data_IF_642853539394
#
_entry.id   IF_642853539394
#
_cell.length_a   1.000
_cell.length_b   1.000
_cell.length_c   1.000
_cell.angle_alpha   90.00
_cell.angle_beta   90.00
_cell.angle_gamma   90.00
#
_symmetry.space_group_name_H-M   'P 1'
#
loop_
_entity.id
_entity.type
_entity.pdbx_description
1 polymer ?
#
# COMPACT_ATOMS: atom_id res chain seq x y z
N UNK A 1 -9.89 -7.85 -20.55
CA UNK A 1 -9.23 -9.14 -19.98
C UNK A 1 -9.32 -8.53 -18.27
N UNK A 2 -10.37 -8.85 -17.28
CA UNK A 2 -10.24 -8.66 -16.35
C UNK A 2 -9.65 -9.57 -15.67
N UNK A 3 -8.55 -8.95 -15.31
CA UNK A 3 -7.06 -9.51 -14.20
C UNK A 3 -8.01 -9.90 -12.74
N UNK A 4 -8.23 -11.24 -12.59
CA UNK A 4 -8.92 -11.56 -11.40
C UNK A 4 -7.34 -11.91 -10.65
N UNK A 5 -6.91 -10.38 -10.23
CA UNK A 5 -5.95 -10.71 -9.40
C UNK A 5 -6.33 -11.28 -8.23
N UNK A 6 -6.07 -12.84 -7.90
CA UNK A 6 -6.59 -14.03 -7.08
C UNK A 6 -6.65 -12.88 -5.39
N UNK A 7 -6.97 -13.26 -4.55
CA UNK A 7 -7.28 -12.41 -3.66
C UNK A 7 -5.85 -12.82 -2.68
N UNK A 8 -5.05 -13.86 -2.67
CA UNK A 8 -3.85 -13.92 -2.98
C UNK A 8 -3.06 -12.72 -3.12
N UNK A 9 -3.36 -12.48 -4.38
CA UNK A 9 -2.56 -11.48 -5.29
C UNK A 9 -2.57 -9.88 -4.52
N UNK A 10 -3.75 -9.37 -3.87
CA UNK A 10 -4.26 -8.69 -3.55
C UNK A 10 -3.71 -8.35 -2.10
N UNK A 11 -3.64 -9.47 -0.84
CA UNK A 11 -3.00 -9.98 0.03
C UNK A 11 -1.35 -9.18 -0.03
N UNK A 12 -0.60 -10.00 -1.15
CA UNK A 12 0.47 -9.78 -1.23
C UNK A 12 0.72 -8.33 -1.52
N UNK A 13 0.29 -7.97 -2.21
CA UNK A 13 0.11 -6.11 -2.71
C UNK A 13 0.27 -5.67 -0.93
N UNK A 14 -1.02 -5.64 -0.35
CA UNK A 14 -0.99 -5.47 0.75
C UNK A 14 0.53 -5.40 1.77
N UNK A 15 1.00 -6.96 1.66
CA UNK A 15 2.34 -6.87 2.61
C UNK A 15 3.19 -6.06 2.04
N UNK A 16 3.24 -6.09 0.73
CA UNK A 16 4.28 -4.97 0.21
C UNK A 16 4.15 -3.99 0.11
N UNK A 17 3.04 -2.89 0.34
CA UNK A 17 2.97 -1.77 0.81
C UNK A 17 2.97 -1.33 2.35
N UNK A 18 2.59 -2.19 3.17
CA UNK A 18 3.07 -1.98 4.49
C UNK A 18 4.73 -2.42 4.93
N UNK A 19 5.16 -3.31 4.11
CA UNK A 19 6.93 -3.51 4.02
C UNK A 19 7.31 -2.22 3.77
N UNK A 20 6.75 -1.16 2.06
CA UNK A 20 7.16 -0.09 1.75
C UNK A 20 6.92 0.60 2.88
N UNK A 21 6.25 1.08 3.47
CA UNK A 21 5.89 2.19 4.70
C UNK A 21 6.67 2.07 5.36
N UNK A 22 7.21 0.63 6.15
CA UNK A 22 8.39 0.71 7.27
C UNK A 22 9.67 0.96 6.56
N UNK A 23 10.48 0.41 5.47
CA UNK A 23 11.16 0.22 4.77
C UNK A 23 11.54 2.08 4.01
N UNK A 24 11.00 2.50 3.69
CA UNK A 24 11.47 3.70 2.57
C UNK A 24 11.74 4.92 4.15
N UNK A 25 11.09 5.12 4.72
CA UNK A 25 11.63 6.00 6.03
C UNK A 25 13.17 5.66 6.68
N UNK A 26 12.89 4.60 6.64
CA UNK A 26 14.08 3.75 7.40
C UNK A 26 15.59 3.53 6.46
N UNK A 27 15.57 3.81 5.44
CA UNK A 27 16.46 3.33 4.12
C UNK A 27 16.68 4.26 3.06
N UNK A 28 15.46 4.48 1.97
CA UNK A 28 16.01 5.69 1.33
C UNK A 28 15.20 7.07 1.57
N UNK A 29 14.50 7.32 2.47
CA UNK A 29 13.67 8.44 2.98
C UNK A 29 14.75 8.85 4.09
N UNK A 30 15.65 8.20 4.64
CA UNK A 30 16.98 8.18 5.97
C UNK A 30 17.15 9.70 5.99
N UNK A 31 17.52 10.21 5.02
CA UNK A 31 18.55 11.43 4.48
C UNK A 31 17.33 12.86 4.26
N UNK A 32 16.33 12.55 4.05
CA UNK A 32 15.28 13.35 3.44
C UNK A 32 14.38 14.17 4.63
N UNK A 33 15.33 14.83 5.30
CA UNK A 33 14.23 15.55 6.70
C UNK A 33 13.70 16.63 6.42
N UNK A 34 13.10 16.69 5.12
CA UNK A 34 11.98 17.51 4.90
C UNK A 34 10.54 16.57 4.87
N UNK A 35 9.75 16.95 5.64
CA UNK A 35 8.45 16.19 6.22
C UNK A 35 7.45 16.10 5.02
N UNK A 36 7.69 16.83 3.95
CA UNK A 36 6.72 17.38 2.88
C UNK A 36 7.00 15.87 1.78
N UNK A 37 7.90 15.33 1.65
CA UNK A 37 8.20 14.57 0.81
C UNK A 37 7.94 13.04 1.12
N UNK A 38 7.71 12.82 2.87
CA UNK A 38 7.43 11.87 3.42
C UNK A 38 5.91 11.95 3.53
N UNK A 39 5.24 12.69 4.00
CA UNK A 39 4.12 12.94 3.54
C UNK A 39 2.85 12.08 2.46
N UNK A 40 3.58 12.91 1.22
CA UNK A 40 2.94 12.19 -0.16
C UNK A 40 3.37 11.15 -0.25
N UNK A 41 4.86 10.27 0.25
CA UNK A 41 4.60 8.95 -0.14
C UNK A 41 3.89 8.17 0.80
N UNK A 42 3.63 8.44 1.93
CA UNK A 42 2.44 8.07 3.05
C UNK A 42 1.34 8.16 2.69
N UNK A 43 0.88 8.96 1.96
CA UNK A 43 -0.80 9.23 1.50
C UNK A 43 -0.84 8.59 0.53
N UNK A 44 0.35 8.35 -0.60
CA UNK A 44 0.17 7.35 -1.83
C UNK A 44 0.01 5.79 -0.85
N UNK A 45 0.67 5.57 -0.08
CA UNK A 45 0.90 3.73 -0.06
C UNK A 45 -0.67 3.70 0.68
N UNK A 46 -1.12 4.87 1.94
CA UNK A 46 -2.56 4.85 2.72
C UNK A 46 -3.75 4.40 1.60
N UNK A 47 -3.68 5.32 0.61
CA UNK A 47 -4.75 5.14 -0.33
C UNK A 47 -4.47 3.51 -1.30
N UNK A 48 -3.51 3.31 -1.31
CA UNK A 48 -3.37 2.20 -2.45
C UNK A 48 -3.81 0.77 -1.33
N UNK A 49 -3.43 1.15 -0.03
CA UNK A 49 -3.97 -0.02 1.05
C UNK A 49 -5.21 0.52 1.41
N UNK A 50 -6.05 0.98 1.23
CA UNK A 50 -7.61 1.55 1.62
C UNK A 50 -8.45 0.93 -0.05
N UNK A 51 -7.96 1.21 -1.13
CA UNK A 51 -8.23 0.69 -2.25
C UNK A 51 -7.84 -0.92 -2.37
N UNK A 52 -6.99 -1.57 -2.03
CA UNK A 52 -6.99 -3.16 -1.73
C UNK A 52 -7.89 -3.67 -0.72
N UNK A 53 -8.07 -2.74 0.18
CA UNK A 53 -9.18 -3.23 1.37
C UNK A 53 -10.53 -3.62 0.23
N UNK A 54 -10.74 -2.57 -0.35
CA UNK A 54 -12.17 -2.60 -0.60
C UNK A 54 -12.27 -3.63 -1.39
N UNK A 55 -10.93 -3.62 -2.39
CA UNK A 55 -11.01 -4.91 -3.51
C UNK A 55 -11.51 -6.14 -2.71
N UNK A 56 -10.75 -6.72 -1.39
CA UNK A 56 -10.61 -7.97 -0.76
C UNK A 56 -11.91 -8.25 -0.22
N UNK A 57 -12.72 -6.78 0.06
CA UNK A 57 -13.77 -6.79 1.15
C UNK A 57 -15.32 -7.06 0.34
N UNK A 58 -14.97 -6.55 -1.24
CA UNK A 58 -15.91 -6.23 -1.52
C UNK A 58 -16.85 -7.25 -1.48
N UNK A 59 -16.39 -8.35 -1.80
CA UNK A 59 -17.20 -10.02 -2.12
C UNK A 59 -17.37 -10.68 -0.33
N UNK A 60 -17.28 -10.30 0.64
CA UNK A 60 -17.91 -10.80 1.77
C UNK A 60 -19.15 -10.44 2.08
N UNK A 61 -19.84 -9.50 1.18
CA UNK A 61 -20.94 -9.84 2.12
C UNK A 61 -22.24 -10.21 0.84
N UNK A 62 -21.98 -11.34 -0.12
CA UNK A 62 -22.77 -12.39 -1.01
C UNK A 62 -22.15 -13.52 -0.27
#
# INVERSE_FOLDING_TARGET
>A
MEKQVSKFGWGLLIIALILSAYILPYTILSDVQAWYGSFLVWGIIGVLIIIANIMITRDWGK
#
